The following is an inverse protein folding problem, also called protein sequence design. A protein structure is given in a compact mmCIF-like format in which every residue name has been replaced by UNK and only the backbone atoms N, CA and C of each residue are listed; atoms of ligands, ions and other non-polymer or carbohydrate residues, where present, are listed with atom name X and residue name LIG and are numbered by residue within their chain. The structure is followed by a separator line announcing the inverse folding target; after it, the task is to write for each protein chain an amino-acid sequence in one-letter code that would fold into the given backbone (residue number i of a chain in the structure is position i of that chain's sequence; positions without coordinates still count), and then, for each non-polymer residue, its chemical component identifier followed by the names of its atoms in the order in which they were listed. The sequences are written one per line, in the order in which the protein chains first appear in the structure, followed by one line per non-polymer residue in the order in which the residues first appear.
data_IF_466282216660
#
_entry.id   IF_466282216660
#
_cell.length_a   1.000
_cell.length_b   1.000
_cell.length_c   1.000
_cell.angle_alpha   90.00
_cell.angle_beta   90.00
_cell.angle_gamma   90.00
#
_symmetry.space_group_name_H-M   'P 1'
#
loop_
_entity.id
_entity.type
_entity.pdbx_description
1 polymer ?
#
# COMPACT_ATOMS: atom_id res chain seq x y z
N UNK A 1 25.51 -48.44 31.13
CA UNK A 1 23.87 -48.07 31.28
C UNK A 1 23.29 -47.17 31.07
N UNK A 2 22.15 -47.60 30.40
CA UNK A 2 21.22 -46.78 29.90
C UNK A 2 20.72 -46.98 30.56
N UNK A 3 20.18 -45.49 31.80
CA UNK A 3 19.17 -45.30 32.53
C UNK A 3 17.86 -45.06 31.97
N UNK A 4 17.07 -45.66 31.90
CA UNK A 4 15.76 -45.61 31.77
C UNK A 4 15.15 -43.81 32.25
N UNK A 5 15.12 -43.14 31.53
CA UNK A 5 14.57 -41.74 31.63
C UNK A 5 13.25 -42.16 31.19
N UNK A 6 12.20 -42.50 32.02
CA UNK A 6 10.58 -42.00 31.81
C UNK A 6 10.81 -40.60 31.83
N UNK A 7 9.62 -41.01 30.93
CA UNK A 7 8.89 -39.27 31.03
C UNK A 7 7.86 -39.94 32.19
N UNK A 8 7.64 -39.38 32.71
CA UNK A 8 6.16 -39.27 33.79
C UNK A 8 4.85 -38.27 33.68
N UNK A 9 4.39 -38.35 32.32
CA UNK A 9 3.23 -38.06 31.88
C UNK A 9 2.31 -38.09 32.93
N UNK A 10 2.20 -36.88 34.18
CA UNK A 10 0.93 -36.86 34.63
C UNK A 10 -0.39 -36.16 33.59
N UNK A 11 -1.07 -37.40 33.38
CA UNK A 11 -2.22 -36.64 32.90
C UNK A 11 -2.98 -36.08 33.86
N UNK A 12 -2.25 -35.38 34.31
CA UNK A 12 -3.39 -34.43 35.50
C UNK A 12 -4.59 -33.80 34.89
N UNK A 13 -6.14 -34.27 35.14
CA UNK A 13 -7.20 -33.82 34.63
C UNK A 13 -8.00 -32.73 35.98
N UNK A 14 -8.00 -31.47 36.09
CA UNK A 14 -8.28 -30.57 37.51
C UNK A 14 -9.38 -29.97 36.89
N UNK A 15 -10.24 -30.10 37.17
CA UNK A 15 -11.75 -29.39 37.20
C UNK A 15 -11.67 -27.81 38.41
N UNK A 16 -11.55 -26.73 37.64
CA UNK A 16 -11.78 -25.58 38.04
C UNK A 16 -13.16 -25.21 38.30
N UNK A 17 -13.73 -24.51 39.02
CA UNK A 17 -14.69 -24.26 38.73
C UNK A 17 -15.08 -22.45 38.38
N UNK A 18 -14.53 -22.32 37.55
CA UNK A 18 -14.59 -20.81 36.67
C UNK A 18 -16.04 -20.93 36.92
N UNK A 19 -16.29 -19.23 37.09
CA UNK A 19 -17.56 -18.87 36.77
C UNK A 19 -17.61 -19.03 35.61
N UNK A 20 -19.00 -19.86 35.01
CA UNK A 20 -19.32 -20.88 33.54
C UNK A 20 -19.15 -20.13 32.06
N UNK A 21 -18.49 -19.30 32.06
CA UNK A 21 -18.65 -18.29 30.87
C UNK A 21 -17.14 -18.43 30.26
N UNK A 22 -15.91 -17.94 31.13
CA UNK A 22 -14.84 -17.80 30.89
C UNK A 22 -13.55 -19.57 30.53
N UNK A 23 -12.90 -19.20 29.24
CA UNK A 23 -11.65 -20.58 29.14
C UNK A 23 -10.93 -20.43 30.75
N UNK A 24 -10.43 -21.97 30.32
CA UNK A 24 -9.36 -22.14 31.77
C UNK A 24 -7.97 -21.04 31.41
N UNK A 25 -7.72 -20.81 30.07
CA UNK A 25 -6.64 -20.55 29.70
C UNK A 25 -6.83 -18.87 29.89
N UNK A 26 -8.04 -18.22 29.51
CA UNK A 26 -8.38 -16.77 29.55
C UNK A 26 -8.37 -16.79 31.36
N UNK A 27 -8.90 -17.25 32.39
CA UNK A 27 -8.75 -17.22 33.62
C UNK A 27 -7.45 -17.41 34.22
N UNK A 28 -6.68 -18.26 33.44
CA UNK A 28 -4.82 -18.43 34.08
C UNK A 28 -3.96 -17.04 33.91
N UNK A 29 -4.62 -16.85 32.53
CA UNK A 29 -3.69 -15.07 32.04
C UNK A 29 -4.09 -14.25 32.51
N UNK A 30 -4.88 -14.48 33.97
CA UNK A 30 -5.31 -13.20 34.70
C UNK A 30 -5.31 -13.63 36.25
N UNK A 31 -4.38 -14.71 36.65
CA UNK A 31 -4.44 -15.41 37.89
C UNK A 31 -3.61 -16.27 37.96
N UNK A 32 -2.05 -15.75 38.80
CA UNK A 32 -0.65 -16.64 39.00
C UNK A 32 -0.72 -17.27 39.91
N UNK A 33 -2.19 -17.55 40.56
CA UNK A 33 -1.98 -18.22 41.55
C UNK A 33 -3.34 -19.27 41.09
N UNK A 34 -3.17 -20.59 41.10
CA UNK A 34 -4.09 -21.99 40.93
C UNK A 34 -4.61 -21.91 42.28
N UNK A 35 -5.84 -21.99 42.28
CA UNK A 35 -6.74 -22.65 43.44
C UNK A 35 -6.49 -23.45 43.47
N UNK A 36 -6.68 -24.39 45.26
CA UNK A 36 -6.88 -25.78 45.39
C UNK A 36 -7.73 -26.59 43.73
N UNK A 37 -6.45 -27.92 43.59
CA UNK A 37 -7.04 -28.74 42.83
C UNK A 37 -6.88 -30.14 43.03
N UNK A 38 -7.47 -30.95 42.28
CA UNK A 38 -7.55 -32.03 42.84
C UNK A 38 -7.26 -33.04 41.74
N UNK A 39 -6.19 -34.06 41.57
CA UNK A 39 -6.01 -34.99 40.61
C UNK A 39 -6.73 -36.13 40.91
N UNK A 40 -7.74 -36.14 39.82
CA UNK A 40 -8.47 -37.03 39.17
C UNK A 40 -7.65 -38.52 38.23
N UNK A 41 -6.71 -38.31 37.77
CA UNK A 41 -6.31 -39.94 36.95
C UNK A 41 -4.72 -39.69 36.78
N UNK A 42 -4.00 -40.41 37.00
CA UNK A 42 -2.58 -40.79 36.97
C UNK A 42 -2.28 -42.06 35.64
N UNK A 43 -1.73 -41.67 34.17
CA UNK A 43 -1.53 -42.76 33.46
C UNK A 43 0.23 -42.45 33.09
N UNK A 44 0.85 -43.38 34.08
CA UNK A 44 2.29 -43.06 33.63
C UNK A 44 2.98 -43.92 32.26
N UNK A 45 3.12 -42.53 31.51
CA UNK A 45 3.71 -43.06 30.03
C UNK A 45 5.00 -43.20 29.51
N UNK A 46 5.97 -44.66 29.94
CA UNK A 46 7.23 -44.61 28.70
C UNK A 46 7.49 -43.99 27.54
N UNK A 47 8.26 -42.80 27.25
CA UNK A 47 8.13 -42.22 26.12
C UNK A 47 9.85 -42.33 25.56
N UNK A 48 9.92 -42.41 24.46
CA UNK A 48 11.71 -42.73 23.27
C UNK A 48 11.62 -41.28 22.78
N UNK A 49 12.47 -41.10 22.44
CA UNK A 49 13.00 -40.28 21.40
C UNK A 49 12.55 -40.58 19.96
N UNK A 50 11.72 -39.17 19.58
CA UNK A 50 11.30 -39.40 18.10
C UNK A 50 9.44 -38.89 18.20
N UNK A 51 8.75 -38.50 17.32
CA UNK A 51 7.57 -38.66 16.87
C UNK A 51 6.72 -39.81 17.55
N UNK A 52 5.97 -40.01 18.22
CA UNK A 52 5.28 -41.50 18.68
C UNK A 52 3.88 -40.95 19.61
N UNK A 53 3.08 -41.75 18.40
CA UNK A 53 1.58 -41.59 19.23
C UNK A 53 1.71 -42.67 20.68
N UNK A 54 1.33 -42.25 21.44
CA UNK A 54 0.11 -43.31 22.91
C UNK A 54 -0.92 -43.41 23.20
N UNK A 55 -1.66 -44.40 22.84
CA UNK A 55 -2.67 -44.76 23.13
C UNK A 55 -3.15 -44.67 24.42
N UNK A 56 -3.76 -43.88 25.23
CA UNK A 56 -4.39 -44.01 26.32
C UNK A 56 -5.73 -45.05 26.80
N UNK A 57 -5.80 -45.28 28.08
CA UNK A 57 -7.18 -45.78 28.27
C UNK A 57 -8.25 -44.79 27.89
N UNK A 58 -9.25 -44.68 27.39
CA UNK A 58 -10.18 -43.64 26.86
C UNK A 58 -10.94 -43.33 28.24
N UNK A 59 -10.86 -42.32 28.27
CA UNK A 59 -11.15 -41.17 29.41
C UNK A 59 -12.28 -40.20 29.32
N UNK A 60 -13.42 -40.04 29.92
CA UNK A 60 -14.17 -39.02 29.82
C UNK A 60 -13.30 -37.53 29.84
N UNK A 61 -13.73 -36.69 29.76
CA UNK A 61 -12.80 -35.37 30.08
C UNK A 61 -13.88 -34.32 29.82
N UNK A 62 -14.59 -33.88 30.87
CA UNK A 62 -15.41 -32.79 31.12
C UNK A 62 -14.38 -30.94 30.43
N UNK A 63 -16.00 -30.32 29.90
CA UNK A 63 -15.09 -28.91 29.81
C UNK A 63 -14.53 -28.29 30.65
N UNK A 64 -13.35 -27.80 30.61
CA UNK A 64 -12.73 -26.99 30.94
C UNK A 64 -11.93 -27.58 31.89
N UNK A 65 -11.45 -28.55 31.45
CA UNK A 65 -10.24 -29.35 32.05
C UNK A 65 -9.04 -29.31 31.14
N UNK A 66 -7.82 -29.09 31.92
CA UNK A 66 -6.21 -28.96 31.40
C UNK A 66 -5.85 -30.04 31.58
N UNK A 67 -4.45 -30.10 30.47
CA UNK A 67 -3.62 -31.61 30.82
C UNK A 67 -2.50 -30.45 31.48
N UNK A 68 -2.09 -31.22 32.78
CA UNK A 68 -0.46 -31.07 32.70
C UNK A 68 0.51 -31.89 32.73
N UNK A 69 1.58 -32.19 32.27
CA UNK A 69 2.57 -32.86 32.20
C UNK A 69 3.59 -32.78 33.07
N UNK A 70 4.24 -33.81 33.77
CA UNK A 70 5.36 -33.56 34.43
C UNK A 70 6.12 -34.78 33.90
N UNK A 71 6.84 -34.07 33.16
CA UNK A 71 7.89 -33.94 32.11
C UNK A 71 9.36 -33.06 32.77
N UNK A 72 10.80 -34.28 32.89
CA UNK A 72 11.62 -33.06 32.66
C UNK A 72 12.07 -32.30 31.54
N UNK A 73 12.27 -31.19 31.44
CA UNK A 73 11.93 -30.36 30.19
C UNK A 73 12.95 -30.91 29.07
N UNK A 74 13.82 -31.68 29.08
CA UNK A 74 14.79 -32.72 27.87
C UNK A 74 13.88 -33.51 27.57
N UNK A 75 12.71 -34.03 27.64
CA UNK A 75 12.05 -34.64 26.96
C UNK A 75 10.72 -34.34 26.55
N UNK A 76 10.58 -33.40 26.43
CA UNK A 76 9.25 -32.50 25.19
C UNK A 76 10.07 -31.61 23.84
N UNK A 77 9.16 -31.18 23.26
CA UNK A 77 10.02 -30.41 22.22
C UNK A 77 9.41 -28.98 22.45
N UNK A 78 10.01 -28.15 21.85
CA UNK A 78 8.92 -27.18 22.19
C UNK A 78 9.40 -26.05 20.99
N UNK A 79 8.51 -25.52 20.81
CA UNK A 79 8.06 -24.60 19.56
C UNK A 79 8.66 -23.13 19.96
N UNK A 80 10.33 -22.54 19.90
CA UNK A 80 10.11 -21.22 19.79
C UNK A 80 10.11 -20.47 18.42
N UNK A 81 9.75 -19.37 19.02
CA UNK A 81 9.22 -18.02 18.19
C UNK A 81 7.86 -17.90 17.19
N UNK A 82 6.70 -18.66 17.65
CA UNK A 82 5.76 -18.58 16.85
C UNK A 82 4.92 -17.44 17.80
N UNK A 83 3.87 -17.12 16.50
CA UNK A 83 3.32 -15.90 16.91
C UNK A 83 1.66 -16.63 17.16
N UNK A 84 2.13 -17.37 18.48
CA UNK A 84 0.59 -17.89 19.30
C UNK A 84 0.40 -16.30 20.46
N UNK A 85 -1.26 -16.67 20.51
CA UNK A 85 -1.86 -15.78 21.49
C UNK A 85 -1.93 -16.01 22.83
N UNK A 86 -1.70 -17.69 22.80
CA UNK A 86 -1.30 -18.30 24.57
C UNK A 86 0.23 -19.28 24.45
N UNK A 87 0.87 -19.20 25.30
CA UNK A 87 1.90 -20.22 25.80
C UNK A 87 1.37 -20.99 26.66
N UNK A 88 2.36 -21.75 27.05
CA UNK A 88 2.49 -23.35 27.79
C UNK A 88 2.97 -22.72 29.03
N UNK A 89 2.49 -23.07 30.02
CA UNK A 89 2.67 -22.57 31.44
C UNK A 89 3.64 -23.80 32.56
N UNK A 90 4.39 -23.26 33.07
CA UNK A 90 5.03 -23.86 34.28
C UNK A 90 4.28 -23.85 35.80
N UNK A 91 4.21 -25.10 35.98
CA UNK A 91 3.74 -25.12 37.29
C UNK A 91 4.14 -25.25 38.79
N UNK A 92 4.88 -24.75 39.83
CA UNK A 92 5.68 -24.46 40.73
C UNK A 92 5.08 -23.96 41.93
N UNK A 93 5.69 -25.01 43.19
CA UNK A 93 5.31 -23.89 44.36
C UNK A 93 3.62 -23.70 44.51
N UNK A 94 3.16 -24.12 44.16
CA UNK A 94 1.56 -23.57 43.89
C UNK A 94 1.19 -22.36 42.98
N UNK A 95 2.20 -22.08 41.99
CA UNK A 95 2.09 -20.96 41.56
C UNK A 95 2.21 -21.47 39.61
N UNK A 96 1.81 -20.68 39.06
CA UNK A 96 1.91 -20.73 37.36
C UNK A 96 2.69 -19.76 37.09
N UNK A 97 3.93 -19.87 35.87
CA UNK A 97 5.25 -18.84 35.25
C UNK A 97 4.81 -19.48 33.81
N UNK A 98 5.12 -18.65 32.99
CA UNK A 98 5.18 -18.76 31.72
C UNK A 98 6.18 -18.66 31.80
N UNK A 99 6.48 -20.15 30.73
CA UNK A 99 7.92 -20.36 29.86
C UNK A 99 8.54 -18.81 29.28
N UNK A 100 9.61 -18.57 29.73
CA UNK A 100 10.29 -17.30 29.27
C UNK A 100 12.09 -17.91 28.84
N UNK A 101 11.91 -17.17 27.94
CA UNK A 101 11.90 -15.70 27.99
C UNK A 101 11.00 -15.18 26.23
N UNK A 102 10.54 -16.16 26.06
CA UNK A 102 9.25 -16.11 24.91
C UNK A 102 8.06 -16.97 25.39
N UNK A 103 6.94 -16.85 24.54
CA UNK A 103 6.09 -17.46 24.51
C UNK A 103 6.18 -18.42 23.98
N UNK A 104 6.52 -19.77 24.49
CA UNK A 104 6.75 -21.14 24.06
C UNK A 104 5.69 -21.97 23.93
N UNK A 105 5.63 -22.93 23.08
CA UNK A 105 4.55 -23.72 23.12
C UNK A 105 5.05 -25.29 23.13
N UNK A 106 4.73 -26.25 24.25
CA UNK A 106 5.01 -27.51 23.68
C UNK A 106 4.66 -28.52 22.70
N UNK A 107 5.20 -29.12 21.81
CA UNK A 107 4.78 -29.78 20.50
C UNK A 107 4.01 -31.12 21.38
N UNK A 108 2.87 -31.05 21.89
CA UNK A 108 1.84 -32.24 22.09
C UNK A 108 0.67 -32.01 21.70
N UNK A 109 -0.25 -33.16 21.71
CA UNK A 109 -1.62 -32.91 21.16
C UNK A 109 -2.11 -33.88 21.57
N UNK A 110 -3.44 -33.84 22.56
CA UNK A 110 -4.22 -34.75 23.08
C UNK A 110 -4.57 -35.23 21.89
N UNK A 111 -4.83 -36.60 21.91
CA UNK A 111 -5.75 -37.23 20.67
C UNK A 111 -7.54 -37.23 21.09
N UNK A 112 -8.38 -36.95 20.58
CA UNK A 112 -9.91 -36.97 21.26
C UNK A 112 -10.75 -37.98 20.37
N UNK A 113 -11.30 -38.90 20.76
CA UNK A 113 -12.52 -39.58 20.33
C UNK A 113 -13.69 -38.56 19.63
N UNK A 114 -14.02 -37.32 19.78
CA UNK A 114 -15.16 -36.38 19.12
C UNK A 114 -14.48 -35.19 18.30
N UNK A 115 -15.06 -36.05 17.02
CA UNK A 115 -14.61 -34.52 15.95
C UNK A 115 -15.54 -33.28 16.35
N UNK A 116 -14.77 -32.25 16.11
CA UNK A 116 -15.50 -30.74 16.57
C UNK A 116 -14.53 -30.27 15.00
N UNK A 117 -15.26 -29.01 15.00
CA UNK A 117 -15.28 -28.24 13.93
C UNK A 117 -14.66 -27.02 14.23
N UNK A 118 -12.73 -26.85 14.01
CA UNK A 118 -12.31 -25.22 14.72
C UNK A 118 -12.13 -24.44 13.55
N UNK A 119 -12.46 -23.48 14.31
CA UNK A 119 -11.65 -21.98 13.51
C UNK A 119 -11.37 -21.12 14.13
N UNK A 120 -10.19 -20.60 13.95
CA UNK A 120 -9.50 -19.21 14.81
C UNK A 120 -9.75 -17.71 13.83
N UNK A 121 -10.65 -16.65 14.99
CA UNK A 121 -10.56 -15.71 14.15
C UNK A 121 -9.42 -15.10 14.78
N UNK A 122 -8.40 -14.76 14.46
CA UNK A 122 -7.66 -13.29 14.33
C UNK A 122 -8.24 -12.16 14.19
N UNK A 123 -8.13 -11.02 15.18
CA UNK A 123 -8.51 -9.71 15.16
C UNK A 123 -7.70 -8.89 15.87
N UNK A 124 -7.49 -7.30 15.25
CA UNK A 124 -6.75 -6.16 15.87
C UNK A 124 -8.07 -5.34 15.67
N UNK A 125 -8.30 -4.54 16.86
CA UNK A 125 -8.50 -3.40 16.51
C UNK A 125 -7.81 -2.22 17.70
N UNK A 126 -7.70 -1.13 16.58
CA UNK A 126 -6.92 0.44 16.83
C UNK A 126 -8.25 1.27 17.69
N UNK A 127 -7.32 1.30 18.82
CA UNK A 127 -7.87 2.29 19.80
C UNK A 127 -7.17 3.37 19.91
N UNK A 128 -8.53 4.53 19.79
CA UNK A 128 -8.35 6.02 19.50
C UNK A 128 -7.56 6.63 21.59
N UNK A 129 -6.53 7.15 21.99
CA UNK A 129 -6.07 7.14 22.92
C UNK A 129 -7.18 7.77 24.14
N UNK A 130 -8.06 8.00 24.26
CA UNK A 130 -9.39 8.66 25.06
C UNK A 130 -9.66 7.17 26.15
N UNK A 131 -9.91 6.26 25.30
CA UNK A 131 -10.61 4.81 25.87
C UNK A 131 -9.91 4.26 26.30
N UNK A 132 -10.04 3.99 27.65
CA UNK A 132 -9.92 3.71 28.98
C UNK A 132 -10.11 2.17 28.70
N UNK A 133 -11.27 1.46 28.30
CA UNK A 133 -12.06 0.43 28.57
C UNK A 133 -12.41 -0.10 26.48
N UNK A 134 -12.19 -1.37 26.18
CA UNK A 134 -12.77 -1.78 25.04
C UNK A 134 -13.46 -3.54 25.34
N UNK A 135 -14.79 -3.36 25.17
CA UNK A 135 -15.24 -4.80 24.80
C UNK A 135 -15.52 -5.28 23.68
N UNK A 136 -14.65 -6.38 23.67
CA UNK A 136 -15.04 -7.53 22.31
C UNK A 136 -15.89 -8.48 22.98
N UNK A 137 -17.34 -8.27 21.69
CA UNK A 137 -18.19 -9.43 22.23
C UNK A 137 -18.57 -10.32 21.07
N UNK A 138 -18.02 -11.78 21.17
CA UNK A 138 -18.52 -12.33 20.27
C UNK A 138 -19.47 -13.26 20.43
N UNK A 139 -20.53 -12.62 19.14
CA UNK A 139 -21.88 -13.45 19.29
C UNK A 139 -22.07 -14.62 18.89
N UNK A 140 -22.01 -15.88 19.36
CA UNK A 140 -22.27 -17.13 18.08
C UNK A 140 -24.00 -17.55 18.48
N UNK A 141 -24.96 -17.36 16.73
CA UNK A 141 -25.81 -17.68 17.21
C UNK A 141 -26.06 -18.62 15.81
N UNK A 142 -26.77 -19.61 15.87
CA UNK A 142 -26.85 -20.86 14.58
C UNK A 142 -27.75 -19.90 13.16
N UNK A 143 -28.69 -18.87 13.40
CA UNK A 143 -29.75 -18.74 12.13
C UNK A 143 -29.21 -17.73 11.70
N UNK A 144 -27.86 -17.08 11.75
CA UNK A 144 -27.89 -15.74 10.62
C UNK A 144 -25.83 -15.70 9.94
N UNK A 145 -26.09 -15.79 8.76
CA UNK A 145 -24.77 -15.24 7.71
C UNK A 145 -24.31 -14.32 8.74
N UNK A 146 -23.39 -14.65 9.14
CA UNK A 146 -21.94 -13.91 9.93
C UNK A 146 -22.27 -12.11 8.81
N UNK A 147 -22.69 -11.27 9.08
CA UNK A 147 -23.21 -10.08 8.36
C UNK A 147 -22.21 -9.33 9.19
N UNK A 148 -21.02 -9.05 8.62
CA UNK A 148 -19.90 -8.09 9.43
C UNK A 148 -19.88 -7.27 8.24
N UNK A 149 -20.30 -5.76 7.93
CA UNK A 149 -19.78 -4.89 7.46
C UNK A 149 -18.79 -4.07 8.32
N UNK A 150 -17.45 -4.54 7.94
CA UNK A 150 -16.45 -3.48 8.32
C UNK A 150 -15.27 -3.47 7.23
N UNK A 151 -14.83 -1.86 7.26
CA UNK A 151 -14.08 -1.44 5.76
C UNK A 151 -12.74 -2.35 6.40
N UNK A 152 -12.12 -3.18 5.58
CA UNK A 152 -10.53 -3.71 5.51
C UNK A 152 -9.96 -2.74 5.23
N UNK A 153 -9.07 -2.15 5.76
CA UNK A 153 -7.78 -1.29 6.42
C UNK A 153 -6.62 -1.99 5.84
N UNK A 154 -5.26 -2.63 5.63
CA UNK A 154 -5.04 -2.28 4.01
C UNK A 154 -4.18 -2.76 3.39
N UNK A 155 -3.25 -3.63 4.13
CA UNK A 155 -2.33 -4.46 3.82
C UNK A 155 -2.00 -5.29 2.68
N UNK A 156 -3.25 -5.42 2.26
CA UNK A 156 -3.68 -6.88 1.18
C UNK A 156 -4.02 -5.63 -0.31
N UNK A 157 -3.91 -4.52 0.13
CA UNK A 157 -4.29 -3.60 -1.52
C UNK A 157 -3.48 -2.35 -1.36
N UNK A 158 -3.23 -1.56 -2.44
CA UNK A 158 -2.34 -0.51 -2.71
C UNK A 158 -3.34 0.08 -3.98
N UNK A 159 -3.35 1.42 -3.89
CA UNK A 159 -4.21 2.22 -4.86
C UNK A 159 -3.52 3.36 -4.60
N UNK A 160 -2.65 3.75 -5.97
CA UNK A 160 -2.30 5.28 -6.80
C UNK A 160 -2.83 5.59 -8.03
N UNK A 161 -2.79 7.09 -7.46
CA UNK A 161 -3.72 7.33 -9.35
C UNK A 161 -2.82 8.76 -9.26
N UNK A 162 -1.94 9.32 -10.23
CA UNK A 162 -1.73 10.35 -10.65
C UNK A 162 -2.32 11.11 -12.17
N UNK A 163 -2.70 12.15 -12.02
CA UNK A 163 -3.12 12.80 -12.70
C UNK A 163 -2.46 14.20 -13.77
N UNK A 164 -2.40 14.30 -14.71
CA UNK A 164 -1.88 15.81 -15.40
C UNK A 164 -3.20 16.72 -16.00
N UNK A 165 -3.24 17.39 -15.93
CA UNK A 165 -4.14 18.24 -16.19
C UNK A 165 -3.67 18.65 -17.92
N UNK A 166 -4.81 19.00 -18.77
CA UNK A 166 -4.83 18.97 -20.13
C UNK A 166 -5.84 20.10 -20.36
N UNK A 167 -5.59 20.69 -21.61
CA UNK A 167 -7.20 21.49 -22.16
C UNK A 167 -8.03 20.84 -21.84
N UNK A 168 -9.27 21.53 -21.23
CA UNK A 168 -10.30 20.61 -21.03
C UNK A 168 -10.55 19.02 -20.89
N UNK A 169 -9.13 18.42 -20.37
CA UNK A 169 -8.73 16.60 -20.22
C UNK A 169 -8.08 17.00 -18.84
N UNK A 170 -8.38 15.71 -18.34
CA UNK A 170 -7.11 14.93 -17.60
C UNK A 170 -6.55 13.92 -17.78
N UNK A 171 -5.76 13.41 -17.69
CA UNK A 171 -5.20 12.51 -18.10
C UNK A 171 -4.43 11.47 -16.80
N UNK A 172 -5.22 10.27 -16.16
CA UNK A 172 -5.09 9.73 -15.16
C UNK A 172 -4.25 8.63 -15.85
N UNK A 173 -3.21 8.10 -14.76
CA UNK A 173 -2.59 6.89 -14.25
C UNK A 173 -3.09 6.02 -13.38
N UNK A 174 -3.56 5.55 -12.85
CA UNK A 174 -3.63 4.45 -12.26
C UNK A 174 -3.10 2.92 -12.10
N UNK A 175 -2.39 3.49 -10.34
CA UNK A 175 -1.73 1.85 -10.23
C UNK A 175 -2.96 1.29 -9.05
N UNK A 176 -3.00 -0.05 -9.56
CA UNK A 176 -4.02 -0.90 -8.25
C UNK A 176 -3.01 -2.65 -7.86
N UNK A 177 -3.35 -2.54 -6.60
CA UNK A 177 -2.43 -3.80 -6.48
C UNK A 177 -3.66 -4.61 -5.66
N UNK A 178 -3.94 -6.18 -5.45
CA UNK A 178 -4.66 -6.59 -4.57
C UNK A 178 -3.53 -7.95 -4.36
N UNK A 179 -4.25 -8.63 -3.47
CA UNK A 179 -3.51 -10.30 -3.12
C UNK A 179 -4.97 -11.14 -3.42
N UNK A 180 -6.17 -10.52 -3.91
CA UNK A 180 -7.19 -11.33 -3.89
C UNK A 180 -8.24 -10.29 -5.81
N UNK A 181 -8.17 -11.46 -6.39
CA UNK A 181 -8.94 -10.97 -7.93
C UNK A 181 -10.23 -10.49 -7.71
N UNK A 182 -11.08 -10.32 -6.68
CA UNK A 182 -12.40 -10.75 -6.42
C UNK A 182 -12.35 -9.25 -6.36
N UNK A 183 -11.42 -8.27 -5.91
CA UNK A 183 -11.27 -6.73 -5.83
C UNK A 183 -12.02 -6.43 -7.47
N UNK A 184 -12.82 -5.44 -6.97
CA UNK A 184 -13.18 -4.36 -8.41
C UNK A 184 -12.14 -2.56 -7.78
N UNK A 185 -11.75 -1.84 -9.15
CA UNK A 185 -11.28 -1.15 -8.66
C UNK A 185 -12.89 0.17 -9.63
N UNK A 186 -13.31 1.03 -9.16
CA UNK A 186 -14.23 1.89 -9.49
C UNK A 186 -13.29 3.31 -9.48
N UNK A 187 -13.30 4.02 -10.52
CA UNK A 187 -12.87 5.60 -10.57
C UNK A 187 -14.09 6.27 -11.40
N UNK A 188 -14.34 7.16 -10.41
CA UNK A 188 -15.55 7.90 -10.63
C UNK A 188 -15.01 9.66 -10.71
N UNK A 189 -15.82 10.45 -11.53
CA UNK A 189 -15.28 11.91 -11.55
C UNK A 189 -16.52 12.73 -11.41
N UNK A 190 -16.75 13.94 -11.20
CA UNK A 190 -17.73 14.47 -10.34
C UNK A 190 -19.07 14.76 -11.69
N UNK A 191 -18.58 14.53 -12.93
CA UNK A 191 -19.83 14.55 -14.08
C UNK A 191 -20.14 13.09 -14.37
N UNK A 192 -20.07 11.93 -13.51
CA UNK A 192 -20.85 11.01 -13.24
C UNK A 192 -20.21 9.74 -14.27
N UNK A 193 -19.04 10.01 -14.52
CA UNK A 193 -17.98 9.00 -15.70
C UNK A 193 -17.85 8.30 -14.76
N UNK A 194 -18.25 6.89 -14.13
CA UNK A 194 -17.83 5.86 -13.28
C UNK A 194 -17.13 4.67 -14.66
N UNK A 195 -15.98 4.34 -13.90
CA UNK A 195 -14.97 3.44 -14.91
C UNK A 195 -14.76 2.47 -13.84
N UNK A 196 -14.86 1.12 -13.74
CA UNK A 196 -15.23 0.03 -13.63
C UNK A 196 -13.98 -0.65 -13.96
N UNK A 197 -13.02 -1.37 -13.41
CA UNK A 197 -12.03 -2.52 -14.08
C UNK A 197 -11.81 -3.50 -13.41
N UNK A 198 -11.67 -4.82 -13.20
CA UNK A 198 -11.39 -6.03 -12.55
C UNK A 198 -9.53 -6.35 -12.89
N UNK A 199 -9.35 -7.19 -12.16
CA UNK A 199 -8.01 -7.40 -12.25
C UNK A 199 -8.02 -8.31 -13.07
N UNK A 200 -6.76 -8.79 -14.40
CA UNK A 200 -6.85 -9.56 -14.74
C UNK A 200 -6.86 -10.73 -14.31
N UNK A 201 -6.85 -12.05 -14.88
CA UNK A 201 -6.17 -13.21 -14.00
C UNK A 201 -4.85 -13.91 -14.14
N UNK A 202 -3.97 -12.89 -13.67
CA UNK A 202 -2.68 -13.19 -14.05
C UNK A 202 -2.34 -12.59 -12.42
N UNK A 203 -1.30 -13.55 -11.79
CA UNK A 203 -0.28 -12.93 -10.81
C UNK A 203 0.94 -12.61 -11.30
N UNK A 204 1.58 -11.69 -10.41
CA UNK A 204 2.86 -11.35 -10.45
C UNK A 204 3.41 -11.11 -9.41
N UNK A 205 4.61 -11.29 -9.34
CA UNK A 205 5.80 -11.55 -8.46
C UNK A 205 6.50 -9.99 -8.19
N UNK A 206 6.50 -9.18 -9.00
CA UNK A 206 7.49 -8.61 -9.70
C UNK A 206 6.97 -7.13 -9.56
N UNK A 207 7.44 -5.89 -9.09
CA UNK A 207 7.29 -4.65 -8.83
C UNK A 207 8.28 -3.70 -10.01
N UNK A 208 7.89 -3.21 -10.17
CA UNK A 208 8.21 -2.50 -11.31
C UNK A 208 6.94 -2.44 -12.91
N UNK A 209 7.78 -1.68 -13.96
CA UNK A 209 7.04 -1.57 -15.39
C UNK A 209 7.12 -3.14 -16.35
N UNK A 210 6.72 -2.97 -16.98
CA UNK A 210 6.80 -4.02 -18.32
C UNK A 210 8.64 -3.88 -19.00
N UNK A 211 9.16 -4.85 -18.96
CA UNK A 211 10.27 -4.68 -19.33
C UNK A 211 10.22 -4.54 -20.98
N UNK A 212 10.82 -3.20 -21.99
CA UNK A 212 11.21 -3.33 -22.93
C UNK A 212 12.00 -3.00 -23.54
N UNK A 213 12.29 -3.22 -24.72
CA UNK A 213 13.72 -3.03 -25.22
C UNK A 213 13.90 -1.90 -25.71
N UNK A 214 14.26 -0.81 -25.41
CA UNK A 214 14.21 0.36 -26.41
C UNK A 214 15.86 1.06 -25.95
N UNK A 215 16.28 0.69 -26.85
CA UNK A 215 17.51 1.52 -26.89
C UNK A 215 17.66 3.17 -27.04
N UNK A 216 17.38 4.09 -25.69
CA UNK A 216 17.09 5.28 -25.93
C UNK A 216 18.83 5.93 -25.19
N UNK A 217 19.50 7.01 -25.53
CA UNK A 217 20.66 7.57 -24.69
C UNK A 217 19.97 8.31 -23.69
N UNK A 218 21.15 8.19 -23.02
CA UNK A 218 20.90 9.38 -21.95
C UNK A 218 22.22 9.41 -21.73
N UNK A 219 22.13 11.01 -21.44
CA UNK A 219 23.61 11.72 -21.36
C UNK A 219 23.18 12.82 -19.73
N UNK A 220 23.62 12.10 -18.68
CA UNK A 220 23.82 13.04 -17.48
C UNK A 220 25.10 12.59 -16.71
N UNK A 221 25.64 13.38 -16.36
CA UNK A 221 27.72 13.32 -15.52
C UNK A 221 26.52 12.91 -14.25
N UNK A 222 27.15 11.81 -13.40
CA UNK A 222 27.18 11.05 -12.29
C UNK A 222 26.65 10.93 -11.72
N UNK A 223 24.93 10.45 -12.05
CA UNK A 223 23.54 10.76 -10.95
C UNK A 223 23.59 9.55 -10.06
N UNK A 224 22.64 9.45 -9.33
CA UNK A 224 21.44 8.32 -8.59
C UNK A 224 20.11 8.44 -9.13
N UNK A 225 19.71 7.51 -9.97
CA UNK A 225 19.09 7.43 -10.08
C UNK A 225 18.02 7.08 -9.57
N UNK A 226 16.53 7.19 -9.02
CA UNK A 226 15.84 7.07 -8.54
C UNK A 226 14.24 6.01 -9.45
N UNK A 227 13.79 5.28 -8.81
CA UNK A 227 12.88 4.48 -10.11
C UNK A 227 11.84 4.18 -9.37
N UNK A 228 10.58 5.52 -9.10
CA UNK A 228 9.96 5.14 -8.74
C UNK A 228 8.56 4.09 -8.82
N UNK A 229 8.66 3.45 -10.26
CA UNK A 229 8.50 2.04 -10.65
C UNK A 229 8.65 0.39 -9.48
N UNK A 230 9.54 0.53 -8.52
CA UNK A 230 10.18 0.07 -7.63
C UNK A 230 9.41 0.13 -6.20
N UNK A 231 9.00 0.91 -5.86
CA UNK A 231 8.10 1.36 -4.67
C UNK A 231 7.15 0.28 -4.07
N UNK A 232 7.98 0.13 -2.89
CA UNK A 232 6.88 -1.62 -2.50
C UNK A 232 6.02 -1.01 -1.85
N UNK A 233 4.84 -1.76 -2.22
CA UNK A 233 3.41 -1.08 -2.17
C UNK A 233 2.62 -1.61 -1.00
N UNK A 234 3.48 -2.26 -0.64
CA UNK A 234 2.79 -3.54 1.03
C UNK A 234 3.97 -4.54 1.71
N UNK A 235 4.57 -4.43 2.69
CA UNK A 235 5.44 -5.70 3.07
C UNK A 235 5.87 -6.42 2.72
N UNK A 236 7.22 -6.97 1.71
CA UNK A 236 7.42 -8.00 1.43
C UNK A 236 8.86 -8.44 1.46
N UNK A 237 9.31 -9.75 1.18
CA UNK A 237 10.84 -10.00 1.19
C UNK A 237 11.34 -9.02 -0.65
N UNK A 238 12.80 -8.33 -0.71
CA UNK A 238 13.30 -8.66 -1.93
C UNK A 238 14.15 -9.75 -2.53
N UNK A 239 14.00 -10.52 -3.01
CA UNK A 239 14.23 -11.54 -3.60
C UNK A 239 15.03 -11.42 -4.98
N UNK A 240 15.68 -10.41 -5.96
CA UNK A 240 16.00 -10.27 -7.55
C UNK A 240 15.60 -9.23 -7.62
N UNK A 241 16.41 -8.50 -8.55
CA UNK A 241 15.36 -7.76 -10.11
C UNK A 241 15.71 -8.45 -11.16
N UNK A 242 15.18 -7.77 -12.06
CA UNK A 242 15.16 -8.13 -13.87
C UNK A 242 15.18 -6.49 -14.35
N UNK A 243 16.19 -6.54 -15.35
CA UNK A 243 16.46 -5.93 -16.22
C UNK A 243 16.93 -5.68 -17.63
N UNK A 244 16.77 -4.84 -18.68
CA UNK A 244 17.84 -4.95 -19.80
C UNK A 244 19.16 -3.95 -19.57
N UNK A 245 19.98 -4.64 -20.00
CA UNK A 245 21.11 -4.10 -19.79
C UNK A 245 21.85 -3.20 -21.44
N UNK A 246 22.11 -2.34 -22.00
CA UNK A 246 22.43 -2.27 -23.26
C UNK A 246 23.80 -2.52 -23.34
N UNK A 247 24.97 -2.94 -22.01
CA UNK A 247 26.48 -2.99 -21.92
C UNK A 247 26.91 -4.27 -20.79
N UNK A 248 27.65 -5.08 -20.87
CA UNK A 248 28.04 -5.70 -19.66
C UNK A 248 28.95 -4.78 -18.57
N UNK A 249 28.65 -5.00 -17.64
CA UNK A 249 29.14 -4.36 -16.50
C UNK A 249 28.99 -4.69 -15.22
N UNK A 250 29.45 -3.70 -14.09
CA UNK A 250 28.76 -3.54 -12.75
C UNK A 250 28.53 -2.46 -12.19
N UNK A 251 27.21 -2.38 -11.57
CA UNK A 251 26.91 -1.15 -10.67
C UNK A 251 26.19 -1.43 -9.61
N UNK A 252 26.11 -0.36 -8.21
CA UNK A 252 25.64 -0.85 -7.10
C UNK A 252 24.30 -0.45 -7.30
N UNK A 253 23.22 -0.67 -7.03
CA UNK A 253 22.12 -1.17 -6.45
C UNK A 253 21.83 -0.82 -4.82
N UNK A 254 21.01 0.33 -4.65
CA UNK A 254 20.82 1.05 -3.55
C UNK A 254 19.45 0.59 -3.04
N UNK A 255 18.92 -0.22 -1.84
CA UNK A 255 17.62 -0.32 -1.32
C UNK A 255 17.45 1.17 -0.34
N UNK A 256 16.56 2.29 -0.89
CA UNK A 256 16.49 3.77 -0.36
C UNK A 256 15.04 3.98 0.72
N UNK A 257 15.21 4.51 1.59
CA UNK A 257 14.02 4.53 2.22
C UNK A 257 14.21 6.11 2.63
N UNK A 258 12.91 6.66 2.35
CA UNK A 258 12.36 8.63 2.57
C UNK A 258 11.73 8.74 4.40
N UNK A 259 12.20 7.71 4.90
CA UNK A 259 11.49 7.90 6.21
C UNK A 259 9.55 8.13 6.21
N UNK A 260 9.34 9.20 6.95
CA UNK A 260 7.97 9.17 7.40
C UNK A 260 7.31 10.47 6.26
N UNK A 261 8.47 10.69 5.13
CA UNK A 261 8.01 11.61 4.14
C UNK A 261 7.14 11.33 3.40
N UNK A 262 6.94 10.17 3.04
CA UNK A 262 5.99 9.15 2.36
C UNK A 262 4.91 8.52 2.86
N UNK A 263 4.68 9.07 4.31
CA UNK A 263 3.48 8.06 4.98
C UNK A 263 2.27 8.53 4.49
N UNK A 264 1.64 9.64 4.05
CA UNK A 264 0.10 10.00 3.76
C UNK A 264 -0.01 9.75 2.24
N UNK A 265 1.17 9.33 0.95
CA UNK A 265 0.78 9.34 0.05
C UNK A 265 2.07 8.37 -0.23
N UNK A 266 2.08 7.86 -2.18
CA UNK A 266 3.14 7.15 -2.76
C UNK A 266 4.12 8.15 -2.85
N UNK A 267 5.54 7.58 -2.81
CA UNK A 267 6.51 7.85 -2.79
C UNK A 267 7.27 8.62 -4.32
N UNK A 268 6.41 7.88 -5.01
CA UNK A 268 5.74 8.81 -6.75
C UNK A 268 5.57 9.80 -6.73
N UNK A 269 4.15 10.33 -5.70
CA UNK A 269 3.73 11.55 -5.95
C UNK A 269 4.26 12.68 -5.23
N UNK A 270 4.76 12.09 -3.47
CA UNK A 270 6.31 12.97 -2.70
C UNK A 270 7.46 13.31 -3.65
N UNK A 271 8.26 12.42 -4.62
CA UNK A 271 9.00 13.56 -5.38
C UNK A 271 8.90 14.23 -6.36
N UNK A 272 7.30 13.72 -7.12
CA UNK A 272 6.43 14.87 -7.79
C UNK A 272 6.52 15.79 -7.59
N UNK A 273 6.44 16.06 -6.43
CA UNK A 273 6.27 17.76 -5.71
C UNK A 273 7.89 18.19 -4.95
N UNK A 274 8.90 17.41 -5.41
CA UNK A 274 9.92 17.57 -4.62
C UNK A 274 11.17 18.00 -5.48
N UNK A 275 10.38 18.42 -7.09
CA UNK A 275 11.69 18.68 -8.34
C UNK A 275 12.27 19.73 -7.92
N UNK A 276 13.47 20.23 -8.48
CA UNK A 276 14.19 21.38 -8.25
C UNK A 276 14.57 21.48 -6.67
N UNK A 277 14.33 20.56 -5.77
CA UNK A 277 14.48 20.85 -4.06
C UNK A 277 15.46 19.56 -3.55
N UNK A 278 16.29 19.96 -2.60
CA UNK A 278 16.98 19.34 -1.88
C UNK A 278 15.37 17.93 -1.56
N UNK A 279 16.96 16.73 -1.35
CA UNK A 279 15.86 15.60 -0.85
C UNK A 279 16.61 15.06 0.08
N UNK A 280 16.79 14.60 1.04
CA UNK A 280 17.58 13.32 2.19
C UNK A 280 16.68 12.03 2.17
N UNK A 281 17.30 11.05 1.55
CA UNK A 281 16.76 9.79 1.86
C UNK A 281 18.17 8.73 2.98
N UNK A 282 17.47 7.70 3.20
CA UNK A 282 18.48 6.54 3.77
C UNK A 282 18.78 5.34 2.71
N UNK A 283 20.06 5.10 3.27
CA UNK A 283 20.57 3.78 2.28
C UNK A 283 20.60 2.50 3.40
N UNK A 284 19.65 1.78 3.10
CA UNK A 284 19.11 0.63 3.67
C UNK A 284 19.74 -0.31 3.55
N UNK A 285 20.00 -1.04 2.37
CA UNK A 285 21.18 -2.07 1.83
C UNK A 285 21.77 -1.22 0.81
N UNK A 286 22.99 -1.88 0.58
CA UNK A 286 23.48 -1.75 -1.18
C UNK A 286 23.65 -3.34 -1.69
N UNK A 287 23.80 -3.24 -3.00
CA UNK A 287 23.82 -4.34 -3.80
C UNK A 287 24.91 -4.09 -5.18
N UNK A 288 26.20 -4.76 -4.85
CA UNK A 288 26.86 -4.71 -6.28
C UNK A 288 26.53 -5.83 -6.65
N UNK A 289 26.27 -5.48 -8.40
CA UNK A 289 25.48 -6.28 -9.01
C UNK A 289 26.01 -6.31 -10.62
N UNK A 290 26.87 -7.71 -10.91
CA UNK A 290 27.12 -7.80 -12.29
C UNK A 290 26.50 -8.46 -13.21
N UNK A 291 26.10 -7.75 -14.50
CA UNK A 291 25.49 -8.00 -15.31
C UNK A 291 25.95 -8.21 -16.89
N UNK A 292 25.15 -9.02 -17.72
CA UNK A 292 25.57 -9.27 -18.97
C UNK A 292 24.84 -7.43 -20.48
N UNK A 293 25.18 -7.38 -21.40
CA UNK A 293 24.47 -7.07 -22.47
C UNK A 293 23.11 -7.45 -22.59
N UNK A 294 21.90 -7.13 -22.60
CA UNK A 294 20.71 -8.03 -22.89
C UNK A 294 19.73 -8.19 -21.51
N UNK A 295 19.21 -9.15 -21.38
CA UNK A 295 18.03 -9.34 -20.63
C UNK A 295 19.14 -10.49 -19.04
N UNK A 296 18.61 -9.80 -18.13
CA UNK A 296 19.77 -10.02 -17.07
C UNK A 296 18.08 -9.87 -16.02
N UNK A 297 18.36 -11.09 -15.50
CA UNK A 297 17.60 -11.55 -14.31
C UNK A 297 18.63 -12.50 -12.90
N UNK A 298 18.40 -11.15 -11.74
CA UNK A 298 19.72 -12.33 -11.05
C UNK A 298 19.09 -12.16 -9.61
N UNK A 299 19.20 -13.19 -8.96
CA UNK A 299 18.78 -13.43 -7.49
C UNK A 299 19.74 -12.95 -6.75
N UNK A 300 19.57 -12.64 -5.33
CA UNK A 300 20.11 -11.75 -4.37
C UNK A 300 20.28 -13.59 -3.77
N UNK A 301 21.55 -13.43 -2.93
CA UNK A 301 22.25 -14.25 -2.42
C UNK A 301 21.33 -15.17 -0.95
N UNK A 302 20.69 -13.93 -0.50
CA UNK A 302 19.55 -13.95 0.49
C UNK A 302 18.63 -12.88 0.46
N UNK A 303 17.25 -13.52 0.94
CA UNK A 303 16.04 -12.41 1.06
C UNK A 303 16.19 -11.06 2.16
N UNK A 304 15.86 -9.90 1.02
CA UNK A 304 15.87 -8.99 2.18
C UNK A 304 14.52 -8.00 2.75
N UNK A 305 14.02 -7.42 3.92
CA UNK A 305 13.01 -7.47 4.12
C UNK A 305 12.53 -5.96 3.05
N UNK A 306 11.85 -5.95 2.45
CA UNK A 306 11.26 -4.69 1.36
C UNK A 306 9.90 -4.12 1.82
N UNK A 307 10.41 -2.97 3.12
CA UNK A 307 9.05 -2.49 3.72
C UNK A 307 8.13 -1.27 2.68
N UNK A 308 7.35 -1.46 2.79
CA UNK A 308 6.28 -0.38 2.09
C UNK A 308 6.74 0.91 2.08
N UNK A 309 6.69 1.42 0.88
CA UNK A 309 7.65 2.73 0.58
C UNK A 309 9.09 3.22 0.73
N UNK A 310 9.77 1.81 0.28
CA UNK A 310 11.04 1.41 0.22
C UNK A 310 10.77 1.71 -1.19
N UNK A 311 12.11 2.06 -1.68
CA UNK A 311 12.51 2.45 -3.30
C UNK A 311 14.03 1.49 -3.55
N UNK A 312 14.50 1.13 -4.93
CA UNK A 312 15.46 0.88 -5.78
C UNK A 312 16.05 2.17 -6.13
N UNK A 313 17.22 2.85 -5.90
CA UNK A 313 18.06 3.67 -6.43
C UNK A 313 19.33 3.09 -7.52
N UNK A 314 19.64 3.87 -8.32
CA UNK A 314 21.10 3.02 -8.61
C UNK A 314 21.70 4.12 -9.06
N UNK A 315 23.50 4.11 -9.13
CA UNK A 315 24.20 4.84 -9.10
C UNK A 315 24.61 4.89 -10.79
N UNK A 316 25.09 5.78 -11.26
CA UNK A 316 24.88 5.58 -12.70
C UNK A 316 25.86 6.61 -13.38
N UNK A 317 26.94 6.12 -13.27
CA UNK A 317 28.38 6.85 -14.52
C UNK A 317 28.68 6.90 -15.76
N UNK A 318 28.61 8.05 -16.05
CA UNK A 318 28.67 8.61 -17.66
C UNK A 318 29.41 7.89 -18.74
N UNK A 319 30.16 6.66 -18.66
CA UNK A 319 30.78 6.44 -19.07
C UNK A 319 29.86 4.54 -19.52
N UNK A 320 28.56 4.50 -18.80
CA UNK A 320 28.08 3.14 -18.35
C UNK A 320 26.67 3.31 -18.67
N UNK A 321 26.67 3.39 -19.94
CA UNK A 321 25.75 3.21 -20.71
C UNK A 321 24.67 1.93 -20.83
N UNK A 322 24.38 1.42 -19.47
CA UNK A 322 23.92 0.34 -18.95
C UNK A 322 22.78 -0.11 -18.87
N UNK A 323 21.98 1.18 -19.04
CA UNK A 323 20.54 0.43 -18.60
C UNK A 323 19.55 1.29 -19.61
N UNK A 324 18.80 0.28 -20.24
CA UNK A 324 17.36 0.76 -21.86
C UNK A 324 16.66 1.45 -20.65
N UNK A 325 16.48 2.77 -21.16
CA UNK A 325 15.23 3.31 -20.73
C UNK A 325 13.91 3.27 -21.82
N UNK A 326 12.75 3.64 -21.65
CA UNK A 326 11.55 3.31 -22.03
C UNK A 326 11.23 4.93 -21.99
N UNK A 327 10.54 5.32 -23.38
CA UNK A 327 10.31 6.75 -23.79
C UNK A 327 8.67 7.06 -23.46
N UNK A 328 7.88 6.00 -22.98
CA UNK A 328 6.25 6.12 -23.02
C UNK A 328 6.26 6.95 -21.73
N UNK A 329 5.37 8.60 -22.36
CA UNK A 329 5.23 9.39 -21.66
C UNK A 329 4.03 8.70 -20.64
N UNK A 330 4.15 9.25 -19.73
CA UNK A 330 3.65 8.20 -18.17
C UNK A 330 3.71 9.51 -17.30
N UNK A 331 2.66 9.72 -16.02
CA UNK A 331 2.50 10.29 -14.97
C UNK A 331 3.45 10.31 -13.76
N UNK A 332 4.05 8.98 -14.15
CA UNK A 332 5.10 8.24 -12.80
C UNK A 332 6.48 8.60 -13.18
N UNK A 333 6.79 9.63 -13.00
CA UNK A 333 8.11 9.45 -13.52
C UNK A 333 9.49 8.95 -12.61
N UNK A 334 10.56 8.70 -13.55
CA UNK A 334 11.76 8.23 -12.80
C UNK A 334 12.53 10.00 -12.26
N UNK A 335 13.51 9.51 -11.30
CA UNK A 335 13.80 11.33 -11.26
C UNK A 335 15.50 10.95 -10.67
N UNK A 336 16.75 11.77 -11.24
CA UNK A 336 18.28 11.35 -10.90
C UNK A 336 18.40 12.71 -9.51
N UNK A 337 19.16 12.68 -9.02
CA UNK A 337 19.51 13.34 -7.53
C UNK A 337 20.97 13.51 -8.09
N UNK A 338 20.98 14.93 -8.14
CA UNK A 338 22.66 15.77 -8.04
C UNK A 338 23.35 16.65 -7.45
N UNK A 339 23.80 16.14 -6.48
CA UNK A 339 24.33 17.06 -5.07
C UNK A 339 23.45 17.41 -4.74
N UNK A 340 22.31 15.91 -4.49
CA UNK A 340 21.43 16.01 -3.36
C UNK A 340 20.14 17.20 -3.77
N UNK A 341 20.16 17.51 -4.91
CA UNK A 341 18.84 18.28 -5.40
C UNK A 341 18.39 17.22 -6.69
N UNK A 342 16.60 17.27 -6.40
CA UNK A 342 15.99 16.29 -6.97
C UNK A 342 15.46 16.81 -8.71
N UNK A 343 16.07 15.93 -9.48
CA UNK A 343 15.71 16.16 -10.95
C UNK A 343 14.72 15.25 -11.67
N UNK A 344 13.89 15.54 -12.14
CA UNK A 344 12.82 14.25 -13.32
C UNK A 344 13.58 13.87 -14.37
N UNK A 345 13.55 12.86 -15.01
CA UNK A 345 13.94 12.50 -15.70
C UNK A 345 12.32 12.43 -17.25
N UNK A 346 12.11 13.49 -17.28
CA UNK A 346 10.72 13.99 -18.09
C UNK A 346 10.61 12.77 -19.53
N UNK A 347 9.85 11.84 -19.62
CA UNK A 347 9.24 10.71 -20.43
C UNK A 347 10.09 9.74 -20.28
N UNK A 348 11.49 9.94 -19.25
CA UNK A 348 11.98 8.61 -19.48
C UNK A 348 12.25 7.65 -18.32
N UNK A 349 11.81 6.69 -18.38
CA UNK A 349 12.06 5.07 -17.45
C UNK A 349 12.96 4.30 -17.19
N UNK A 350 13.57 3.55 -16.02
CA UNK A 350 14.32 2.40 -16.78
C UNK A 350 13.77 1.75 -16.63
N UNK A 351 13.80 0.51 -17.78
CA UNK A 351 13.04 -0.94 -17.39
C UNK A 351 13.82 -2.10 -16.65
N UNK A 352 13.13 -1.66 -15.41
CA UNK A 352 13.75 -1.92 -13.97
C UNK A 352 12.52 -3.01 -13.50
N UNK A 353 12.87 -3.82 -13.14
CA UNK A 353 11.46 -4.62 -11.77
C UNK A 353 12.58 -5.44 -10.62
N UNK A 354 11.78 -4.91 -9.80
CA UNK A 354 11.81 -5.59 -8.35
C UNK A 354 11.22 -7.41 -8.92
N UNK A 355 11.79 -8.29 -7.92
CA UNK A 355 11.09 -9.73 -7.77
C UNK A 355 11.01 -9.61 -6.48
N UNK A 356 9.82 -9.81 -6.08
CA UNK A 356 9.16 -9.90 -4.43
C UNK A 356 8.89 -11.75 -4.29
N UNK A 357 8.89 -11.61 -3.08
CA UNK A 357 8.72 -13.45 -2.83
C UNK A 357 7.30 -13.67 -2.41
N UNK A 358 6.33 -12.65 -2.56
CA UNK A 358 5.07 -12.73 -3.02
C UNK A 358 3.67 -12.33 -4.14
N UNK A 359 3.03 -12.99 -4.40
CA UNK A 359 2.39 -12.95 -5.70
C UNK A 359 1.15 -11.90 -5.41
N UNK A 360 0.73 -11.27 -6.11
CA UNK A 360 -0.33 -10.19 -5.81
C UNK A 360 -0.82 -10.46 -7.72
N UNK A 361 -1.98 -9.59 -7.40
CA UNK A 361 -2.84 -9.14 -8.68
C UNK A 361 -2.67 -7.74 -8.95
N UNK A 362 -1.89 -7.35 -9.92
CA UNK A 362 -1.79 -5.89 -10.47
C UNK A 362 -2.25 -5.32 -11.76
N UNK A 363 -2.68 -4.32 -11.68
CA UNK A 363 -3.92 -3.60 -12.85
C UNK A 363 -3.00 -2.14 -12.91
N UNK A 364 -2.41 -2.11 -14.26
CA UNK A 364 -2.56 -0.86 -14.31
C UNK A 364 -3.23 -0.14 -15.71
N UNK A 365 -3.63 1.41 -15.19
CA UNK A 365 -4.76 1.56 -16.53
C UNK A 365 -4.78 3.39 -16.68
N UNK A 366 -4.73 3.52 -17.88
CA UNK A 366 -4.89 4.87 -18.46
C UNK A 366 -6.14 5.54 -19.04
N UNK A 367 -6.94 6.26 -17.87
CA UNK A 367 -7.93 6.80 -18.09
C UNK A 367 -8.07 8.41 -18.54
N UNK A 368 -8.73 9.00 -19.25
CA UNK A 368 -8.88 10.22 -19.97
C UNK A 368 -10.45 10.40 -19.54
N UNK A 369 -10.39 11.53 -18.72
CA UNK A 369 -11.63 12.48 -18.24
C UNK A 369 -11.73 13.80 -19.08
N UNK A 370 -12.42 14.30 -19.60
CA UNK A 370 -13.10 15.61 -20.84
C UNK A 370 -14.06 16.40 -19.76
N UNK A 371 -14.11 17.38 -19.60
CA UNK A 371 -14.72 18.66 -18.89
C UNK A 371 -15.31 19.66 -20.10
N UNK A 372 -16.14 20.21 -19.33
CA UNK A 372 -17.17 21.16 -20.05
C UNK A 372 -16.33 22.22 -19.97
N UNK A 373 -15.96 22.71 -18.97
CA UNK A 373 -15.07 24.04 -18.35
C UNK A 373 -14.54 23.93 -17.28
N UNK A 374 -13.73 24.95 -17.50
CA UNK A 374 -12.73 25.44 -16.36
C UNK A 374 -12.90 25.25 -14.54
N UNK A 375 -12.84 24.71 -13.97
CA UNK A 375 -12.81 24.01 -12.24
C UNK A 375 -12.20 23.28 -12.05
N UNK A 376 -11.85 23.19 -10.53
CA UNK A 376 -11.50 22.80 -9.39
C UNK A 376 -12.37 20.96 -9.52
N UNK A 377 -11.89 20.06 -10.09
CA UNK A 377 -12.60 18.66 -10.33
C UNK A 377 -11.62 17.43 -9.41
N UNK A 378 -12.52 16.68 -8.71
CA UNK A 378 -12.28 15.90 -7.65
C UNK A 378 -12.86 14.56 -8.56
N UNK A 379 -11.48 13.53 -8.54
CA UNK A 379 -11.07 12.51 -9.12
C UNK A 379 -10.99 11.64 -7.92
N UNK A 380 -12.20 10.57 -7.73
CA UNK A 380 -12.06 9.30 -6.58
C UNK A 380 -11.55 8.17 -7.56
N UNK A 381 -10.79 7.40 -6.95
CA UNK A 381 -10.64 6.08 -7.24
C UNK A 381 -10.94 4.84 -5.92
N UNK A 382 -11.73 4.49 -5.97
CA UNK A 382 -11.81 3.22 -4.81
C UNK A 382 -11.99 1.97 -5.13
N UNK A 383 -11.64 0.97 -4.20
CA UNK A 383 -11.49 -0.58 -3.79
C UNK A 383 -13.37 -0.49 -3.30
N UNK A 384 -14.24 -1.74 -4.17
CA UNK A 384 -14.76 -2.64 -4.05
C UNK A 384 -14.74 -3.99 -4.00
N UNK A 385 -15.43 -4.14 -2.66
CA UNK A 385 -15.32 -5.88 -2.52
C UNK A 385 -16.74 -6.24 -3.39
N UNK A 386 -16.85 -7.13 -4.16
CA UNK A 386 -17.54 -7.61 -5.43
C UNK A 386 -18.78 -8.69 -4.23
N UNK A 387 -18.32 -8.70 -3.03
CA UNK A 387 -19.13 -9.79 -2.58
C UNK A 387 -20.14 -9.00 -1.26
N UNK A 388 -19.78 -7.50 -1.07
CA UNK A 388 -20.51 -6.75 -0.05
C UNK A 388 -20.64 -5.25 -0.47
N UNK A 389 -20.09 -4.67 -1.62
CA UNK A 389 -20.29 -3.19 -2.48
C UNK A 389 -19.34 -2.16 -1.11
N UNK A 390 -18.92 -2.60 -0.25
CA UNK A 390 -18.04 -2.08 0.59
C UNK A 390 -17.24 -1.29 -0.04
N UNK A 391 -16.67 -0.37 0.06
CA UNK A 391 -15.12 0.43 -0.32
C UNK A 391 -14.09 0.19 1.02
N UNK A 392 -12.96 -0.44 0.26
CA UNK A 392 -11.95 -0.72 1.66
C UNK A 392 -10.91 0.27 1.26
N UNK A 393 -10.70 1.20 0.28
CA UNK A 393 -9.87 2.00 0.22
C UNK A 393 -10.07 3.59 -0.72
N UNK A 394 -9.46 4.64 -0.89
CA UNK A 394 -10.05 5.27 -1.59
C UNK A 394 -9.00 6.40 -1.76
N UNK A 395 -8.86 7.27 -3.03
CA UNK A 395 -7.94 7.50 -3.56
C UNK A 395 -8.33 9.20 -3.98
N UNK A 396 -8.50 10.01 -3.41
CA UNK A 396 -8.74 11.20 -3.99
C UNK A 396 -7.69 12.56 -4.36
N UNK A 397 -7.58 12.54 -5.87
CA UNK A 397 -7.17 13.41 -6.33
C UNK A 397 -7.85 14.93 -7.07
N UNK A 398 -6.96 16.02 -6.65
CA UNK A 398 -7.85 17.41 -6.81
C UNK A 398 -7.34 17.90 -8.22
N UNK A 399 -7.93 18.29 -9.23
CA UNK A 399 -7.08 18.62 -10.61
C UNK A 399 -7.41 20.18 -10.61
N UNK A 400 -6.87 21.34 -11.37
CA UNK A 400 -7.16 22.18 -11.48
C UNK A 400 -7.01 22.65 -13.28
N UNK A 401 -8.22 22.47 -13.79
CA UNK A 401 -8.47 22.39 -15.52
C UNK A 401 -8.52 24.53 -16.17
N UNK A 402 -7.18 24.55 -16.74
CA UNK A 402 -6.91 25.71 -17.01
C UNK A 402 -7.90 25.96 -18.29
N UNK A 403 -8.38 27.23 -18.34
CA UNK A 403 -8.76 27.75 -19.73
C UNK A 403 -7.63 28.07 -20.27
N UNK A 404 -7.40 27.59 -21.44
CA UNK A 404 -6.66 28.84 -22.53
C UNK A 404 -7.44 29.69 -23.27
N UNK A 405 -8.07 30.90 -22.78
CA UNK A 405 -8.89 31.73 -23.61
C UNK A 405 -7.86 32.10 -25.14
N UNK A 406 -7.66 31.47 -26.51
CA UNK A 406 -7.12 31.77 -27.41
C UNK A 406 -7.32 33.82 -27.73
N UNK A 407 -6.19 33.87 -27.59
CA UNK A 407 -6.01 34.77 -27.84
C UNK A 407 -6.73 35.69 -29.18
N UNK A 408 -8.06 35.16 -29.06
CA UNK A 408 -9.57 36.32 -29.95
C UNK A 408 -8.54 37.86 -29.39
N UNK A 409 -8.38 38.50 -30.13
CA UNK A 409 -8.66 40.23 -29.95
C UNK A 409 -9.93 40.62 -29.29
N UNK A 410 -9.30 41.05 -28.04
CA UNK A 410 -10.54 41.55 -27.15
C UNK A 410 -10.68 43.10 -28.02
N UNK A 411 -11.58 43.55 -28.91
CA UNK A 411 -11.99 44.23 -29.40
C UNK A 411 -12.26 44.98 -27.69
N UNK A 412 -11.46 45.91 -27.56
CA UNK A 412 -12.24 46.93 -26.69
C UNK A 412 -12.42 48.11 -26.81
N UNK A 413 -13.88 47.60 -26.85
CA UNK A 413 -15.13 48.58 -27.07
C UNK A 413 -14.48 50.06 -25.99
N UNK A 414 -13.77 50.97 -26.19
CA UNK A 414 -13.37 51.40 -25.32
C UNK A 414 -14.53 52.82 -25.18
N UNK A 415 -15.92 52.34 -24.22
CA UNK A 415 -16.58 54.25 -24.14
C UNK A 415 -16.11 54.67 -23.05
N UNK A 416 -14.82 55.42 -23.85
CA UNK A 416 -14.55 56.47 -23.15
C UNK A 416 -15.57 57.57 -22.35
N UNK A 417 -15.77 57.56 -20.96
CA UNK A 417 -16.69 58.63 -20.75
C UNK A 417 -15.96 59.71 -19.88
N UNK A 418 -15.77 60.27 -21.25
CA UNK A 418 -15.46 61.74 -20.78
C UNK A 418 -16.45 62.23 -19.93
N UNK A 419 -16.37 62.72 -19.27
CA UNK A 419 -17.06 63.49 -18.61
C UNK A 419 -16.82 64.57 -17.54
N UNK A 420 -16.06 65.72 -18.46
CA UNK A 420 -16.11 67.23 -17.67
C UNK A 420 -18.00 67.51 -18.47
N UNK A 421 -18.44 67.52 -18.04
CA UNK A 421 -19.61 67.78 -18.13
C UNK A 421 -20.58 68.13 -16.95
N UNK A 422 -20.48 69.80 -16.86
CA UNK A 422 -21.97 70.28 -16.11
C UNK A 422 -22.67 70.11 -15.10
N UNK A 423 -22.72 70.36 -13.94
CA UNK A 423 -23.52 70.20 -12.56
C UNK A 423 -24.97 71.18 -13.27
N UNK A 424 -25.97 70.86 -14.10
CA UNK A 424 -27.44 70.93 -14.30
C UNK A 424 -27.76 69.75 -15.06
N UNK A 425 -28.70 69.07 -14.11
CA UNK A 425 -29.92 68.21 -14.84
C UNK A 425 -29.88 67.67 -13.03
N UNK A 426 -30.68 68.15 -12.59
CA UNK A 426 -31.39 66.97 -10.82
C UNK A 426 -32.74 66.50 -11.95
N UNK A 427 -32.83 64.97 -12.00
CA UNK A 427 -33.80 64.49 -11.24
C UNK A 427 -34.60 63.09 -12.17
N UNK A 428 -34.75 62.39 -10.90
CA UNK A 428 -35.07 60.69 -11.55
C UNK A 428 -34.13 59.88 -12.10
N UNK A 429 -34.15 58.70 -11.59
CA UNK A 429 -35.00 57.59 -10.43
C UNK A 429 -33.65 56.96 -9.55
N UNK A 430 -34.57 55.76 -8.77
CA UNK A 430 -33.93 54.87 -7.93
C UNK A 430 -33.16 53.93 -8.94
N UNK A 431 -31.87 53.85 -8.58
CA UNK A 431 -31.04 52.24 -9.19
C UNK A 431 -31.42 51.06 -8.14
N UNK A 432 -32.34 50.35 -8.40
CA UNK A 432 -32.34 48.89 -7.01
C UNK A 432 -31.63 47.75 -8.15
N UNK A 433 -30.85 47.07 -7.40
CA UNK A 433 -30.39 45.91 -8.01
C UNK A 433 -31.36 44.97 -7.96
N UNK A 434 -31.54 43.89 -9.38
CA UNK A 434 -31.76 42.70 -9.78
C UNK A 434 -31.09 42.22 -11.41
N UNK A 435 -30.04 41.28 -10.63
CA UNK A 435 -29.84 40.46 -11.99
C UNK A 435 -30.81 39.03 -11.92
N UNK A 436 -31.42 39.33 -12.97
CA UNK A 436 -32.27 38.29 -13.33
C UNK A 436 -31.58 37.43 -14.50
N UNK A 437 -31.48 35.73 -14.19
CA UNK A 437 -31.13 35.11 -15.46
C UNK A 437 -32.26 34.88 -16.24
N UNK A 438 -32.67 35.08 -17.75
CA UNK A 438 -33.53 34.26 -18.26
C UNK A 438 -32.75 34.36 -19.80
N UNK A 439 -33.06 33.11 -19.84
CA UNK A 439 -33.17 32.31 -21.16
C UNK A 439 -33.68 33.15 -22.34
N UNK A 440 -32.86 33.11 -23.85
CA UNK A 440 -33.60 32.57 -25.10
C UNK A 440 -32.80 32.30 -25.92
N UNK A 441 -33.57 31.30 -27.03
CA UNK A 441 -32.70 30.95 -28.46
C UNK A 441 -32.76 31.44 -29.48
N UNK A 442 -31.72 31.15 -29.88
CA UNK A 442 -32.20 30.61 -31.76
C UNK A 442 -32.39 31.61 -32.88
N UNK A 443 -31.12 31.44 -33.82
CA UNK A 443 -31.61 31.07 -35.57
C UNK A 443 -30.92 32.15 -36.21
N UNK A 444 -29.57 31.89 -36.97
CA UNK A 444 -29.74 31.84 -38.63
C UNK A 444 -28.61 33.41 -38.96
N UNK A 445 -27.52 33.40 -39.74
CA UNK A 445 -27.63 32.98 -41.50
C UNK A 445 -25.95 33.08 -41.40
N UNK A 446 -25.37 32.63 -42.66
CA UNK A 446 -24.25 32.14 -42.86
C UNK A 446 -24.21 33.78 -43.68
N UNK A 447 -22.52 34.29 -43.84
CA UNK A 447 -22.11 34.30 -45.18
C UNK A 447 -19.96 33.94 -45.43
N UNK A 448 -19.68 33.88 -46.13
CA UNK A 448 -18.43 33.53 -46.36
C UNK A 448 -17.27 34.33 -46.81
N UNK A 449 -16.14 33.90 -47.00
CA UNK A 449 -14.97 34.48 -47.92
C UNK A 449 -14.52 35.90 -47.41
N UNK A 450 -12.94 36.07 -47.58
CA UNK A 450 -11.82 35.73 -48.02
C UNK A 450 -10.54 35.83 -47.15
N UNK A 451 -9.49 35.49 -48.09
CA UNK A 451 -7.93 35.51 -47.57
C UNK A 451 -7.56 36.93 -47.39
N UNK A 452 -6.64 37.02 -46.45
CA UNK A 452 -5.29 37.89 -46.38
C UNK A 452 -4.19 37.22 -46.33
N UNK A 453 -3.19 37.00 -46.95
CA UNK A 453 -1.78 36.90 -46.67
C UNK A 453 -1.13 38.05 -45.67
N UNK A 454 0.10 37.62 -45.60
CA UNK A 454 1.34 37.87 -44.82
C UNK A 454 1.36 39.89 -44.49
N UNK A 455 2.12 39.98 -42.82
CA UNK A 455 3.43 39.77 -43.18
C UNK A 455 4.39 40.30 -42.07
N UNK A 456 5.17 39.69 -42.33
CA UNK A 456 6.83 39.94 -41.06
C UNK A 456 7.03 41.20 -40.86
N UNK A 457 7.62 41.26 -39.28
CA UNK A 457 8.66 41.92 -39.36
C UNK A 457 8.95 41.79 -37.19
N UNK A 458 10.01 41.85 -37.53
CA UNK A 458 11.51 41.19 -36.35
C UNK A 458 12.14 42.59 -35.32
N UNK A 459 12.68 42.37 -34.42
CA UNK A 459 13.44 43.19 -33.62
C UNK A 459 12.18 43.59 -32.66
N UNK A 460 13.21 44.21 -31.13
CA UNK A 460 13.61 44.50 -30.44
C UNK A 460 14.18 44.29 -29.13
N UNK A 461 15.36 43.91 -28.63
CA UNK A 461 15.65 43.54 -27.10
C UNK A 461 15.94 45.09 -27.03
N UNK A 462 15.25 45.75 -25.99
CA UNK A 462 16.09 47.00 -25.18
C UNK A 462 15.96 46.74 -23.59
N UNK A 463 17.62 46.64 -23.30
CA UNK A 463 17.96 46.98 -21.78
C UNK A 463 17.79 48.03 -21.71
N UNK A 464 16.79 48.27 -20.37
CA UNK A 464 17.48 49.45 -18.92
C UNK A 464 18.15 49.28 -18.32
N UNK A 465 19.26 49.63 -18.06
CA UNK A 465 19.70 50.03 -17.11
C UNK A 465 19.45 51.52 -16.20
N UNK A 466 19.46 51.72 -14.78
CA UNK A 466 19.37 53.24 -14.61
C UNK A 466 19.98 52.73 -12.94
N UNK A 467 21.11 53.47 -12.90
CA UNK A 467 21.89 53.89 -11.39
C UNK A 467 22.78 52.69 -10.97
#
# INVERSE_FOLDING_TARGET
MLKNRGILIKQQQNFFHIQRNTSCAAYISENFFLPNYTIQKFDPIFVDQGSKTYDLTKTWVKKGSMLMLNCTLDLVTFEENGQFIYSDLIYEDSKIFWLKPYRIRVLFSAKIDTKYYFSTLSFSAYLNSSQTTVNAVVIYNRTYTLLKSQTITEDRQFLDMICTPAILKAKCEIIAISFTRNDMIYVSSENDNHINFSFENKTSSNLGFELSYSNTNFYENYVTILMTSTESKFDTNLIGFEFYSSTKGSTEFKLIDFDTKCDNFSCAYFLSTQNGKHINYTIIQSFLIEFNKGYNQIYLNRSYRYEKKMMIAVDFNYWDKYFSFQTTYTNFYDYFIKSNVLYSLYGKKISFRCLVDREFYYSFRKVEFTYNHSNTYNIISSFKYKSFGMESLAKKVTIVIPITMSKGTTTILAVTKDSKLDSRLKNQTNITSSIYSQDNTNIITDLATESLEMIYTRKKKVFVTSN
#
